data_IF_390520384392
#
_entry.id   IF_390520384392
#
_cell.length_a   1.000
_cell.length_b   1.000
_cell.length_c   1.000
_cell.angle_alpha   90.00
_cell.angle_beta   90.00
_cell.angle_gamma   90.00
#
_symmetry.space_group_name_H-M   'P 1'
#
loop_
_entity.id
_entity.type
_entity.pdbx_description
1 polymer ?
#
# COMPACT_ATOMS: atom_id res chain seq x y z
N UNK A 1 5.39 25.73 65.65
CA UNK A 1 4.51 25.60 64.45
C UNK A 1 4.80 26.48 63.54
N UNK A 2 5.52 27.42 63.43
CA UNK A 2 6.07 27.91 62.37
C UNK A 2 7.22 27.78 61.52
N UNK A 3 7.75 26.70 61.34
CA UNK A 3 8.60 26.21 60.47
C UNK A 3 7.96 25.34 58.88
N UNK A 4 6.80 24.45 59.20
CA UNK A 4 6.30 23.74 58.23
C UNK A 4 5.12 24.86 57.15
N UNK A 5 4.91 26.04 57.11
CA UNK A 5 4.74 27.01 57.06
C UNK A 5 5.23 27.13 55.46
N UNK A 6 6.22 27.56 55.94
CA UNK A 6 6.94 27.93 54.26
C UNK A 6 7.70 26.94 53.87
N UNK A 7 7.87 25.46 54.44
CA UNK A 7 8.15 24.21 53.37
C UNK A 7 6.91 24.30 52.24
N UNK A 8 6.30 24.02 53.15
CA UNK A 8 4.43 23.68 52.44
C UNK A 8 3.99 24.33 50.49
N UNK A 9 4.53 25.72 50.81
CA UNK A 9 4.80 26.64 49.87
C UNK A 9 5.79 26.12 48.67
N UNK A 10 6.83 26.08 49.21
CA UNK A 10 8.26 25.38 48.53
C UNK A 10 7.56 23.50 47.73
N UNK A 11 6.91 23.29 48.46
CA UNK A 11 6.83 21.67 48.13
C UNK A 11 5.47 22.12 47.17
N UNK A 12 4.42 22.76 47.12
CA UNK A 12 3.49 23.31 46.07
C UNK A 12 3.96 23.98 44.61
N UNK A 13 5.57 24.48 44.77
CA UNK A 13 5.62 25.03 43.91
C UNK A 13 6.88 24.10 42.96
N UNK A 14 7.33 23.19 43.73
CA UNK A 14 7.73 21.86 42.96
C UNK A 14 6.37 21.06 42.26
N UNK A 15 5.72 20.67 42.97
CA UNK A 15 4.63 19.81 42.72
C UNK A 15 4.07 20.16 41.05
N UNK A 16 4.08 21.92 41.56
CA UNK A 16 3.40 22.56 40.12
C UNK A 16 4.45 22.60 38.75
N UNK A 17 5.55 22.60 39.46
CA UNK A 17 6.52 22.65 37.93
C UNK A 17 6.68 21.82 37.25
N UNK A 18 6.65 20.32 38.04
CA UNK A 18 6.80 19.16 37.84
C UNK A 18 5.73 18.77 36.88
N UNK A 19 4.10 19.63 37.52
CA UNK A 19 2.90 19.22 36.81
C UNK A 19 3.36 20.24 35.40
N UNK A 20 3.57 20.89 35.41
CA UNK A 20 3.41 21.81 33.74
C UNK A 20 4.59 21.28 33.30
N UNK A 21 6.00 20.44 33.73
CA UNK A 21 6.61 19.95 32.42
C UNK A 21 5.76 18.56 32.51
N UNK A 22 5.42 17.86 32.91
CA UNK A 22 4.62 16.90 32.80
C UNK A 22 3.82 16.99 31.33
N UNK A 23 2.87 17.71 32.13
CA UNK A 23 1.58 18.41 30.64
C UNK A 23 1.98 18.96 29.50
N UNK A 24 3.46 19.69 29.36
CA UNK A 24 3.95 20.08 28.71
C UNK A 24 5.16 19.09 27.47
N UNK A 25 5.33 17.81 28.40
CA UNK A 25 5.67 16.44 27.50
C UNK A 25 3.91 15.79 27.04
N UNK A 26 3.17 15.71 27.60
CA UNK A 26 1.65 15.40 27.03
C UNK A 26 1.63 16.17 26.06
N UNK A 27 1.01 17.36 25.86
CA UNK A 27 1.21 18.18 24.72
C UNK A 27 1.76 18.10 23.77
N UNK A 28 3.19 17.78 23.84
CA UNK A 28 4.40 17.65 22.80
C UNK A 28 3.93 16.56 22.25
N UNK A 29 3.99 15.50 23.30
CA UNK A 29 3.75 13.96 22.47
C UNK A 29 2.28 13.64 21.42
N UNK A 30 1.33 14.29 21.82
CA UNK A 30 -0.15 14.68 21.32
C UNK A 30 0.26 15.12 20.04
N UNK A 31 1.01 16.32 19.91
CA UNK A 31 1.37 16.75 18.42
C UNK A 31 2.21 15.94 17.62
N UNK A 32 2.85 14.87 18.18
CA UNK A 32 3.59 14.03 17.16
C UNK A 32 2.89 12.99 17.05
N UNK A 33 2.13 12.45 17.77
CA UNK A 33 0.78 11.60 17.10
C UNK A 33 0.12 12.38 16.15
N UNK A 34 0.06 13.23 16.19
CA UNK A 34 -1.17 13.81 15.31
C UNK A 34 -0.69 14.15 13.77
N UNK A 35 0.66 14.51 13.93
CA UNK A 35 1.50 14.48 12.63
C UNK A 35 2.10 13.39 12.31
N UNK A 36 1.94 12.31 13.09
CA UNK A 36 2.43 10.53 12.57
C UNK A 36 1.24 10.37 11.33
N UNK A 37 -0.20 10.46 12.23
CA UNK A 37 -1.72 9.71 11.56
C UNK A 37 -1.88 10.73 10.33
N UNK A 38 -1.59 11.95 10.32
CA UNK A 38 -1.59 12.91 8.98
C UNK A 38 -0.82 12.39 7.87
N UNK A 39 0.75 12.53 8.54
CA UNK A 39 1.74 11.58 7.20
C UNK A 39 1.20 10.21 6.59
N UNK A 40 0.60 9.42 7.67
CA UNK A 40 0.22 8.23 6.89
C UNK A 40 -0.86 8.39 6.17
N UNK A 41 -1.68 9.05 6.69
CA UNK A 41 -3.14 9.57 5.71
C UNK A 41 -2.90 9.66 4.59
N UNK A 42 -2.27 10.74 4.39
CA UNK A 42 -1.40 11.12 3.47
C UNK A 42 -1.22 10.42 2.12
N UNK A 43 0.16 9.75 2.39
CA UNK A 43 0.54 8.42 1.96
C UNK A 43 -0.43 7.45 1.19
N UNK A 44 -1.56 7.26 2.47
CA UNK A 44 -2.36 5.98 2.05
C UNK A 44 -3.75 6.84 0.82
N UNK A 45 -4.06 8.06 1.08
CA UNK A 45 -4.98 8.82 0.42
C UNK A 45 -4.09 8.49 -1.43
N UNK A 46 -3.47 9.12 -1.27
CA UNK A 46 -2.19 9.09 -2.17
C UNK A 46 -1.82 7.85 -2.83
N UNK A 47 -1.64 6.67 -2.90
CA UNK A 47 -1.91 5.40 -3.17
C UNK A 47 -3.32 5.45 -3.64
N UNK A 48 -4.54 5.28 -2.89
CA UNK A 48 -5.62 5.31 -3.34
C UNK A 48 -6.11 5.96 -4.69
N UNK A 49 -5.66 7.08 -4.97
CA UNK A 49 -6.53 7.81 -6.03
C UNK A 49 -5.11 7.38 -7.06
N UNK A 50 -4.31 6.97 -6.68
CA UNK A 50 -3.29 6.64 -8.21
C UNK A 50 -3.86 5.43 -8.47
N UNK A 51 -4.33 4.60 -8.12
CA UNK A 51 -4.69 3.80 -8.13
C UNK A 51 -6.66 3.53 -9.02
N UNK A 52 -6.90 4.73 -8.56
CA UNK A 52 -8.48 5.18 -8.94
C UNK A 52 -7.87 5.93 -10.37
N UNK A 53 -6.82 6.61 -10.54
CA UNK A 53 -6.54 7.07 -11.90
C UNK A 53 -5.94 6.00 -12.61
N UNK A 54 -4.80 5.38 -12.56
CA UNK A 54 -5.09 4.74 -13.44
C UNK A 54 -5.82 3.78 -13.87
N UNK A 55 -6.75 3.36 -13.34
CA UNK A 55 -7.91 2.47 -13.63
C UNK A 55 -9.22 3.37 -14.32
N UNK A 56 -9.17 4.82 -14.14
CA UNK A 56 -9.99 5.33 -14.67
C UNK A 56 -9.40 6.25 -16.08
N UNK A 57 -7.85 6.12 -16.24
CA UNK A 57 -7.08 7.31 -17.22
C UNK A 57 -6.61 8.52 -17.05
N UNK A 58 -5.42 8.75 -17.55
CA UNK A 58 -4.67 9.41 -16.69
C UNK A 58 -4.67 11.23 -17.17
N UNK A 59 -6.35 11.62 -16.94
CA UNK A 59 -7.12 13.11 -17.08
C UNK A 59 -7.07 14.29 -15.95
N UNK A 60 -6.49 13.86 -14.79
CA UNK A 60 -6.05 14.60 -13.46
C UNK A 60 -4.77 15.04 -12.69
N UNK A 61 -4.65 16.25 -12.66
CA UNK A 61 -3.29 16.36 -12.39
C UNK A 61 -3.69 16.71 -10.87
N UNK A 62 -3.50 15.93 -9.99
CA UNK A 62 -4.11 15.43 -8.83
C UNK A 62 -3.30 16.12 -7.72
N UNK A 63 -3.36 17.07 -7.63
CA UNK A 63 -2.20 18.10 -6.48
C UNK A 63 -3.84 18.14 -5.82
N UNK A 64 -3.52 17.60 -4.35
CA UNK A 64 -4.75 17.29 -3.52
C UNK A 64 -4.54 18.94 -2.42
N UNK A 65 -5.60 19.83 -3.22
CA UNK A 65 -5.76 21.24 -2.75
C UNK A 65 -6.53 20.86 -1.48
N UNK A 66 -7.87 20.30 -1.48
CA UNK A 66 -8.72 19.97 -0.47
C UNK A 66 -8.13 19.43 1.03
N UNK A 67 -6.86 19.34 1.18
CA UNK A 67 -6.37 19.23 2.42
C UNK A 67 -5.40 20.59 3.21
N UNK A 68 -5.24 21.58 2.28
CA UNK A 68 -4.49 22.75 2.74
C UNK A 68 -5.35 23.55 4.17
N UNK A 69 -6.98 23.03 4.18
CA UNK A 69 -7.33 23.75 5.12
C UNK A 69 -8.24 23.44 6.47
N UNK A 70 -7.88 21.96 6.53
CA UNK A 70 -8.73 21.09 7.42
C UNK A 70 -8.35 20.60 9.13
N UNK A 71 -7.11 20.47 9.16
CA UNK A 71 -6.70 20.09 10.24
C UNK A 71 -4.89 19.96 10.20
N UNK A 72 -4.34 21.23 9.88
CA UNK A 72 -2.90 21.77 9.97
C UNK A 72 -2.90 22.99 10.72
N UNK A 73 -3.25 23.45 11.82
CA UNK A 73 -2.61 24.76 12.83
C UNK A 73 -1.05 24.81 12.63
N UNK A 74 -0.04 24.04 12.12
CA UNK A 74 1.20 24.33 12.13
C UNK A 74 2.00 24.61 11.04
N UNK A 75 2.87 25.17 10.64
CA UNK A 75 3.43 25.40 9.11
C UNK A 75 4.42 24.12 8.91
N UNK A 76 4.28 23.29 8.22
CA UNK A 76 5.16 21.84 8.02
C UNK A 76 5.25 22.05 6.54
N UNK A 77 6.79 21.86 5.88
CA UNK A 77 6.76 21.06 4.60
C UNK A 77 6.44 20.04 4.79
N UNK A 78 5.69 19.83 3.66
CA UNK A 78 5.24 18.35 3.28
C UNK A 78 5.72 17.54 1.55
N UNK A 79 6.73 16.76 1.96
CA UNK A 79 7.54 16.33 0.83
C UNK A 79 6.86 15.04 0.09
N UNK A 80 5.98 15.16 -1.00
CA UNK A 80 5.48 13.63 -1.46
C UNK A 80 6.04 13.17 -2.61
N UNK A 81 6.87 12.04 -2.65
CA UNK A 81 7.27 11.56 -3.63
C UNK A 81 6.59 10.06 -4.30
N UNK A 82 5.88 9.80 -5.13
CA UNK A 82 5.70 8.22 -5.99
C UNK A 82 7.23 7.66 -6.67
N UNK A 83 6.95 6.46 -6.33
CA UNK A 83 8.19 5.94 -7.05
C UNK A 83 7.64 4.63 -7.68
N UNK A 84 7.88 4.32 -8.94
CA UNK A 84 7.99 3.18 -9.74
C UNK A 84 8.83 2.06 -8.79
N UNK A 85 9.04 1.01 -8.11
CA UNK A 85 9.72 -0.09 -7.96
C UNK A 85 9.80 -1.17 -8.63
N UNK A 86 9.10 -0.91 -9.93
CA UNK A 86 9.17 -1.82 -11.23
C UNK A 86 8.22 -3.05 -10.88
N UNK A 87 8.74 -4.48 -11.35
CA UNK A 87 8.30 -5.30 -10.99
C UNK A 87 8.38 -6.31 -10.01
N UNK A 88 7.78 -6.97 -9.55
CA UNK A 88 8.04 -7.80 -8.24
C UNK A 88 9.31 -8.80 -8.07
N UNK A 89 10.10 -8.33 -6.98
CA UNK A 89 11.46 -9.72 -7.06
C UNK A 89 11.11 -10.81 -6.77
N UNK A 90 11.13 -11.88 -6.74
CA UNK A 90 11.04 -13.31 -6.72
C UNK A 90 9.45 -13.01 -6.97
N UNK A 91 8.83 -13.16 -7.59
CA UNK A 91 7.61 -13.66 -8.33
C UNK A 91 7.61 -15.41 -8.55
N UNK A 92 6.82 -16.02 -8.60
CA UNK A 92 6.53 -17.17 -8.99
C UNK A 92 6.70 -17.26 -10.63
N UNK A 93 7.10 -18.34 -11.00
CA UNK A 93 7.97 -18.54 -12.87
C UNK A 93 6.31 -18.08 -13.58
N UNK A 94 5.17 -18.74 -12.96
CA UNK A 94 3.97 -18.26 -13.86
C UNK A 94 3.69 -16.48 -14.13
N UNK A 95 4.15 -15.58 -12.69
CA UNK A 95 4.02 -14.91 -13.00
C UNK A 95 4.93 -13.72 -13.75
N UNK A 96 5.73 -14.20 -13.63
CA UNK A 96 7.28 -13.77 -14.68
C UNK A 96 6.82 -13.85 -16.61
N UNK A 97 6.26 -15.07 -16.26
CA UNK A 97 5.70 -15.54 -17.92
C UNK A 97 4.81 -14.68 -18.61
N UNK A 98 3.37 -14.66 -17.26
CA UNK A 98 2.37 -13.77 -17.83
C UNK A 98 2.51 -12.08 -17.81
N UNK A 99 4.09 -11.65 -16.95
CA UNK A 99 3.98 -10.69 -17.47
C UNK A 99 5.22 -10.38 -18.78
N UNK A 100 5.85 -11.41 -18.97
CA UNK A 100 6.53 -11.08 -20.48
C UNK A 100 5.89 -11.25 -21.32
N UNK A 101 4.46 -12.11 -21.76
CA UNK A 101 2.93 -12.11 -22.24
C UNK A 101 2.01 -11.05 -22.18
N UNK A 102 2.77 -10.00 -21.28
CA UNK A 102 2.07 -8.08 -21.66
C UNK A 102 0.11 -8.31 -20.84
N UNK A 103 0.30 -9.92 -20.32
CA UNK A 103 -0.42 -10.06 -19.62
C UNK A 103 -1.21 -9.43 -18.34
N UNK A 104 0.12 -9.16 -17.39
CA UNK A 104 0.72 -8.54 -16.26
C UNK A 104 1.24 -6.63 -17.19
N UNK A 105 1.17 -6.66 -18.07
CA UNK A 105 1.89 -5.55 -18.98
C UNK A 105 1.64 -4.10 -18.58
N UNK A 106 0.80 -4.09 -17.65
CA UNK A 106 0.43 -2.69 -16.79
C UNK A 106 1.05 -2.93 -15.46
N UNK A 107 1.50 -4.12 -15.22
CA UNK A 107 1.27 -4.26 -13.76
C UNK A 107 2.69 -4.08 -12.97
N UNK A 108 2.34 -2.59 -12.01
CA UNK A 108 3.77 -2.56 -11.21
C UNK A 108 3.23 -2.18 -9.31
N UNK A 109 4.40 -2.35 -8.88
CA UNK A 109 4.67 -2.06 -7.80
C UNK A 109 4.81 -0.17 -7.69
N UNK A 110 4.19 0.46 -6.95
CA UNK A 110 4.59 1.91 -6.81
C UNK A 110 4.38 1.96 -5.34
N UNK A 111 5.59 2.93 -4.84
CA UNK A 111 5.61 3.32 -3.17
C UNK A 111 5.32 4.69 -3.56
N UNK A 112 4.79 5.19 -2.26
CA UNK A 112 3.99 6.64 -1.84
C UNK A 112 4.91 6.86 -0.99
N UNK A 113 6.21 8.37 -0.68
CA UNK A 113 6.60 8.72 0.47
C UNK A 113 5.73 9.66 0.78
N UNK A 114 5.37 9.88 1.69
CA UNK A 114 5.04 11.58 2.74
C UNK A 114 6.22 11.25 3.87
N UNK A 115 6.86 12.50 3.44
CA UNK A 115 7.12 13.54 4.60
C UNK A 115 7.04 14.63 5.59
N UNK A 116 6.60 14.41 6.58
CA UNK A 116 6.57 16.26 7.24
C UNK A 116 8.15 16.60 7.91
N UNK A 117 8.76 18.04 7.54
CA UNK A 117 9.39 17.74 8.23
C UNK A 117 8.89 19.27 9.06
N UNK A 118 9.19 19.05 10.52
CA UNK A 118 8.80 20.66 11.29
C UNK A 118 9.70 21.52 10.94
N UNK A 119 8.29 23.15 10.31
CA UNK A 119 9.37 24.11 9.49
C UNK A 119 9.73 24.74 10.53
N UNK A 120 11.15 25.26 10.27
CA UNK A 120 11.78 26.13 10.91
C UNK A 120 10.72 27.47 11.21
N UNK A 121 10.49 28.28 11.68
CA UNK A 121 9.76 29.33 12.21
C UNK A 121 9.81 30.62 11.37
N UNK A 122 9.93 30.60 9.39
CA UNK A 122 10.09 31.29 8.99
C UNK A 122 8.83 32.33 9.08
N UNK A 123 8.85 33.41 9.13
CA UNK A 123 7.92 34.83 8.48
C UNK A 123 7.06 34.55 9.27
N UNK A 124 6.48 34.74 10.77
CA UNK A 124 5.28 35.49 11.20
C UNK A 124 5.85 35.61 12.35
N UNK A 125 6.55 35.85 13.16
CA UNK A 125 7.00 36.57 14.12
C UNK A 125 8.57 37.09 14.63
N UNK A 126 9.02 38.25 14.16
CA UNK A 126 10.35 38.86 14.42
C UNK A 126 10.65 39.08 15.48
N UNK A 127 9.74 38.96 16.62
CA UNK A 127 10.31 39.07 17.99
C UNK A 127 10.08 38.38 18.94
N UNK A 128 10.29 37.06 19.09
CA UNK A 128 10.27 35.71 19.66
C UNK A 128 11.31 34.58 19.81
N UNK A 129 12.20 34.87 18.82
CA UNK A 129 13.04 33.71 18.54
C UNK A 129 13.95 33.86 19.49
N UNK A 130 13.60 33.35 21.08
CA UNK A 130 14.39 32.33 21.57
C UNK A 130 14.26 31.07 21.14
N UNK A 131 14.63 30.75 19.68
CA UNK A 131 15.34 29.76 19.79
C UNK A 131 15.75 28.26 20.24
N UNK A 132 15.00 27.60 21.24
CA UNK A 132 15.79 26.13 21.65
C UNK A 132 16.18 25.66 20.62
N UNK A 133 17.72 25.67 19.71
CA UNK A 133 17.72 24.90 18.73
C UNK A 133 18.53 23.60 19.54
N UNK A 134 18.17 23.06 20.72
CA UNK A 134 19.05 21.99 21.46
C UNK A 134 18.16 20.66 20.69
N UNK A 135 16.92 20.86 20.48
CA UNK A 135 15.77 19.30 20.21
C UNK A 135 16.22 19.32 18.79
N UNK A 136 16.30 18.29 18.27
CA UNK A 136 17.09 17.57 16.69
C UNK A 136 15.94 17.95 15.82
N UNK A 137 16.50 18.27 14.81
CA UNK A 137 14.92 18.35 13.48
C UNK A 137 14.14 17.18 13.17
N UNK A 138 13.01 17.09 13.62
CA UNK A 138 11.76 15.91 13.89
C UNK A 138 11.63 15.48 12.55
N UNK A 139 12.06 15.01 12.00
CA UNK A 139 11.45 14.16 10.56
C UNK A 139 10.39 12.99 10.95
N UNK A 140 9.27 13.12 10.38
CA UNK A 140 8.28 12.09 10.17
C UNK A 140 8.55 11.59 9.22
N UNK A 141 8.09 10.28 8.56
CA UNK A 141 8.10 9.83 6.84
C UNK A 141 6.74 8.58 7.40
N UNK A 142 6.07 8.46 6.20
CA UNK A 142 5.37 7.34 6.18
C UNK A 142 5.87 6.97 4.45
N UNK A 143 5.76 5.66 4.62
CA UNK A 143 6.03 4.97 2.99
C UNK A 143 4.73 3.92 2.94
N UNK A 144 3.92 4.00 2.30
CA UNK A 144 2.63 3.18 1.57
C UNK A 144 3.29 2.65 -0.48
N UNK A 145 2.98 1.18 0.03
CA UNK A 145 3.47 0.36 -1.18
C UNK A 145 2.24 -0.45 -1.70
N UNK A 146 1.59 -0.38 -2.90
CA UNK A 146 0.77 -0.65 -3.43
C UNK A 146 1.29 -1.67 -5.11
N UNK A 147 0.08 -2.90 -4.94
CA UNK A 147 0.36 -3.39 -6.89
C UNK A 147 -0.59 -2.59 -7.53
N UNK A 148 -0.42 -2.15 -8.68
CA UNK A 148 -1.54 -1.75 -9.16
C UNK A 148 -1.60 -2.12 -10.81
N UNK A 149 -2.50 -2.87 -11.28
CA UNK A 149 -2.63 -3.56 -11.99
C UNK A 149 -2.08 -5.54 -11.83
N UNK A 150 -1.67 -5.67 -10.84
CA UNK A 150 -1.51 -7.36 -10.52
C UNK A 150 -3.25 -7.80 -10.57
N UNK A 151 -3.65 -8.36 -11.56
CA UNK A 151 -4.52 -9.16 -11.82
C UNK A 151 -6.09 -8.59 -11.79
N UNK A 152 -6.08 -6.78 -11.68
CA UNK A 152 -7.53 -6.36 -12.12
C UNK A 152 -7.89 -6.04 -13.65
N UNK A 153 -8.97 -6.19 -13.86
CA UNK A 153 -8.98 -5.73 -15.27
C UNK A 153 -10.93 -4.58 -15.16
N UNK A 154 -10.51 -3.99 -16.33
CA UNK A 154 -11.66 -2.94 -15.87
C UNK A 154 -12.97 -3.04 -16.55
N UNK A 155 -12.98 -4.15 -16.92
CA UNK A 155 -14.23 -4.82 -17.69
C UNK A 155 -14.07 -6.31 -17.99
N UNK A 156 -14.96 -7.14 -18.09
CA UNK A 156 -15.28 -8.65 -18.94
C UNK A 156 -14.31 -8.68 -19.99
N UNK A 157 -14.76 -8.13 -21.00
CA UNK A 157 -14.00 -7.81 -22.25
C UNK A 157 -12.37 -7.94 -21.79
N UNK A 158 -12.03 -6.41 -21.15
CA UNK A 158 -10.52 -6.51 -21.00
C UNK A 158 -9.57 -7.82 -20.22
N UNK A 159 -10.34 -8.57 -19.43
CA UNK A 159 -10.17 -9.87 -18.97
C UNK A 159 -10.23 -10.69 -19.66
N UNK A 160 -11.14 -11.27 -21.16
CA UNK A 160 -11.65 -12.01 -21.61
C UNK A 160 -10.06 -11.88 -22.49
N UNK A 161 -9.88 -10.93 -23.17
CA UNK A 161 -8.81 -10.39 -24.01
C UNK A 161 -7.23 -10.49 -23.04
N UNK A 162 -7.73 -10.40 -21.96
CA UNK A 162 -5.87 -10.45 -21.35
C UNK A 162 -5.82 -12.23 -21.67
N UNK A 163 -6.98 -13.02 -21.26
CA UNK A 163 -7.10 -14.53 -21.17
C UNK A 163 -6.62 -15.06 -22.60
N UNK A 164 -6.99 -14.18 -23.41
CA UNK A 164 -7.13 -15.12 -24.91
C UNK A 164 -5.59 -14.16 -25.66
N UNK A 165 -4.80 -13.54 -24.28
CA UNK A 165 -3.31 -13.28 -24.70
C UNK A 165 -2.64 -14.60 -24.57
N UNK A 166 -2.77 -15.43 -23.24
CA UNK A 166 -1.87 -16.14 -22.45
C UNK A 166 -1.66 -17.47 -22.24
N UNK A 167 -0.67 -17.40 -22.96
CA UNK A 167 -0.05 -19.23 -23.34
C UNK A 167 0.64 -19.57 -22.47
N UNK A 168 1.19 -18.66 -21.42
CA UNK A 168 1.24 -19.52 -20.08
C UNK A 168 0.54 -19.68 -18.80
N UNK A 169 -0.65 -18.97 -19.26
CA UNK A 169 -2.42 -19.45 -18.25
C UNK A 169 -2.54 -20.77 -18.70
N UNK A 170 -3.05 -20.39 -20.15
CA UNK A 170 -3.41 -21.81 -20.38
C UNK A 170 -2.78 -23.04 -20.71
N UNK A 171 -1.62 -23.27 -20.51
CA UNK A 171 -0.24 -24.14 -20.15
C UNK A 171 -0.43 -24.68 -19.05
N UNK A 172 -0.26 -23.62 -17.91
CA UNK A 172 -0.36 -23.62 -16.94
C UNK A 172 -1.76 -24.37 -15.88
N UNK A 173 -2.99 -24.27 -16.70
CA UNK A 173 -4.06 -24.54 -15.73
C UNK A 173 -4.28 -25.95 -16.96
N UNK A 174 -3.71 -26.19 -18.22
CA UNK A 174 -3.98 -27.41 -18.66
C UNK A 174 -3.33 -28.75 -17.63
N UNK A 175 -1.57 -27.90 -17.49
CA UNK A 175 -0.65 -29.09 -16.59
C UNK A 175 -1.24 -29.21 -15.25
N UNK A 176 -1.69 -28.08 -14.62
CA UNK A 176 -2.43 -28.40 -13.37
C UNK A 176 -3.66 -29.75 -13.21
N UNK A 177 -4.39 -29.37 -14.55
CA UNK A 177 -5.42 -30.45 -14.61
C UNK A 177 -4.85 -31.87 -14.96
N UNK A 178 -4.29 -31.84 -15.57
CA UNK A 178 -3.44 -32.84 -16.23
C UNK A 178 -2.93 -33.33 -14.63
N UNK A 179 -2.24 -32.68 -14.27
CA UNK A 179 -1.55 -33.46 -12.33
C UNK A 179 -2.49 -34.06 -11.90
N UNK A 180 -3.90 -33.56 -11.48
CA UNK A 180 -4.68 -33.64 -10.30
C UNK A 180 -5.57 -34.67 -11.18
N UNK A 181 -5.85 -34.84 -12.61
CA UNK A 181 -6.00 -36.37 -12.88
C UNK A 181 -5.37 -37.38 -13.12
N UNK A 182 -3.87 -37.01 -12.77
CA UNK A 182 -2.94 -38.18 -12.80
C UNK A 182 -2.89 -38.63 -11.37
N UNK A 183 -3.23 -37.94 -10.14
CA UNK A 183 -3.50 -38.12 -8.83
C UNK A 183 -5.06 -39.22 -8.32
N UNK A 184 -6.23 -38.45 -9.37
CA UNK A 184 -7.68 -38.88 -9.46
C UNK A 184 -7.44 -40.42 -9.71
N UNK A 185 -7.18 -40.60 -11.01
CA UNK A 185 -7.33 -41.77 -12.00
C UNK A 185 -7.20 -42.79 -11.41
N UNK A 186 -5.79 -43.07 -10.12
CA UNK A 186 -5.91 -44.84 -9.75
C UNK A 186 -6.75 -44.91 -8.68
N UNK A 187 -7.21 -43.65 -7.96
CA UNK A 187 -8.16 -43.79 -6.90
C UNK A 187 -10.15 -43.78 -7.46
N UNK A 188 -9.96 -43.28 -9.02
CA UNK A 188 -11.28 -43.30 -9.42
C UNK A 188 -11.97 -44.82 -10.35
N UNK A 189 -10.72 -45.09 -10.81
CA UNK A 189 -10.52 -46.40 -11.70
C UNK A 189 -11.08 -47.80 -10.91
N UNK A 190 -11.15 -47.73 -9.95
CA UNK A 190 -12.32 -49.09 -9.20
C UNK A 190 -13.65 -48.72 -9.37
N UNK A 191 -14.06 -47.42 -9.51
CA UNK A 191 -15.15 -47.53 -9.20
C UNK A 191 -15.76 -46.74 -10.22
N UNK A 192 -14.98 -46.48 -11.46
CA UNK A 192 -15.59 -46.10 -13.07
C UNK A 192 -15.36 -47.61 -13.92
N UNK A 193 -14.82 -48.62 -13.87
CA UNK A 193 -14.88 -49.49 -13.92
C UNK A 193 -16.58 -50.32 -13.83
N UNK A 194 -16.86 -49.92 -12.31
CA UNK A 194 -17.73 -51.07 -12.24
C UNK A 194 -19.25 -49.69 -13.01
N UNK A 195 -19.12 -49.08 -13.13
CA UNK A 195 -20.27 -47.91 -13.82
C UNK A 195 -19.73 -47.98 -15.13
N UNK A 196 -19.21 -48.67 -15.92
CA UNK A 196 -19.03 -48.93 -17.42
C UNK A 196 -18.43 -47.62 -18.16
N UNK A 197 -17.80 -46.35 -17.49
CA UNK A 197 -17.79 -44.88 -18.01
C UNK A 197 -16.30 -44.94 -19.12
N UNK A 198 -16.14 -44.08 -20.06
CA UNK A 198 -14.91 -43.94 -20.37
C UNK A 198 -14.38 -42.55 -19.44
N UNK A 199 -12.70 -42.93 -19.19
CA UNK A 199 -11.69 -41.84 -18.61
C UNK A 199 -12.33 -40.38 -18.63
N UNK A 200 -12.48 -39.60 -17.60
CA UNK A 200 -12.55 -38.30 -18.19
C UNK A 200 -11.55 -37.72 -18.46
N UNK A 201 -11.73 -37.27 -19.97
CA UNK A 201 -10.57 -36.16 -20.55
C UNK A 201 -9.88 -35.11 -19.71
N UNK A 202 -8.81 -35.32 -20.05
CA UNK A 202 -7.76 -34.06 -19.79
C UNK A 202 -7.71 -33.08 -20.58
N UNK A 203 -8.16 -33.32 -21.79
CA UNK A 203 -8.06 -32.31 -23.01
C UNK A 203 -9.38 -31.70 -23.44
N UNK A 204 -9.64 -30.77 -22.60
CA UNK A 204 -10.88 -30.09 -22.00
C UNK A 204 -10.73 -28.98 -22.70
N UNK A 205 -9.38 -28.38 -23.57
CA UNK A 205 -8.75 -27.31 -24.31
C UNK A 205 -9.01 -27.61 -25.40
N UNK A 206 -8.83 -29.01 -26.39
CA UNK A 206 -9.46 -29.44 -27.68
C UNK A 206 -10.44 -28.43 -28.35
N UNK A 207 -11.83 -28.03 -27.76
CA UNK A 207 -12.97 -27.86 -28.22
C UNK A 207 -12.41 -25.93 -28.22
N UNK A 208 -11.40 -25.63 -28.06
CA UNK A 208 -10.75 -24.24 -27.53
C UNK A 208 -9.78 -23.77 -28.54
N UNK A 209 -9.31 -24.06 -29.55
CA UNK A 209 -8.15 -24.11 -30.18
C UNK A 209 -8.45 -23.07 -31.42
N UNK A 210 -9.43 -22.72 -31.28
CA UNK A 210 -9.77 -21.26 -32.44
C UNK A 210 -9.70 -20.11 -31.28
N UNK A 211 -9.94 -20.46 -29.97
CA UNK A 211 -9.96 -19.66 -28.75
C UNK A 211 -8.97 -18.91 -27.73
N UNK A 212 -7.65 -19.79 -28.01
CA UNK A 212 -7.00 -20.14 -26.85
C UNK A 212 -5.36 -20.15 -27.96
N UNK A 213 -4.75 -18.77 -27.65
CA UNK A 213 -3.57 -18.70 -28.19
C UNK A 213 -2.21 -20.20 -28.22
N UNK A 214 -1.78 -20.80 -29.27
CA UNK A 214 -0.34 -21.10 -29.21
C UNK A 214 0.01 -22.27 -28.02
N UNK A 215 -1.56 -23.43 -28.50
CA UNK A 215 -1.15 -24.70 -28.33
C UNK A 215 -0.92 -25.51 -29.92
N UNK A 216 0.30 -26.58 -29.63
CA UNK A 216 0.49 -27.46 -30.97
C UNK A 216 -0.85 -28.42 -31.45
#
# INVERSE_FOLDING_TARGET
MSRQQGQAMFEMLIVSAAIMVLLFGLIWLQRWQQIKVQTQHHAALQAFRFSQSFELGSNQNLSPEYMAGLYSAIPHQQHSQSTNLGVMPHQASLLNAAQQEGVLGGSARWRFESRAMAAGVDQLAAWQNSSFSVLPEMQVQSQTSIWVGAGHALSDAQMTQRLQGSRSLWRHASGASQASMGLLTPLLQPVELGWGRPAPTTNWLQPWQESVPGMP
#
